data_IF_729054348303
#
_entry.id   IF_729054348303
#
_cell.length_a   1.000
_cell.length_b   1.000
_cell.length_c   1.000
_cell.angle_alpha   90.00
_cell.angle_beta   90.00
_cell.angle_gamma   90.00
#
_symmetry.space_group_name_H-M   'P 1'
#
loop_
_entity.id
_entity.type
_entity.pdbx_description
1 polymer ?
#
# COMPACT_ATOMS: atom_id res chain seq x y z
N UNK A 1 -14.35 -20.36 -0.21
CA UNK A 1 -13.82 -19.72 -1.33
C UNK A 1 -15.02 -19.08 -2.51
N UNK A 2 -15.17 -17.57 -1.74
CA UNK A 2 -16.86 -17.35 -2.34
C UNK A 2 -16.98 -15.36 -2.45
N UNK A 3 -16.06 -15.34 -1.21
CA UNK A 3 -15.86 -14.08 -1.04
C UNK A 3 -15.61 -12.71 -1.65
N UNK A 4 -14.67 -13.01 -2.53
CA UNK A 4 -14.15 -11.93 -3.90
C UNK A 4 -15.63 -11.59 -4.84
N UNK A 5 -16.39 -12.55 -4.62
CA UNK A 5 -18.02 -12.32 -5.37
C UNK A 5 -18.86 -10.85 -4.93
N UNK A 6 -18.48 -10.80 -3.47
CA UNK A 6 -20.02 -9.72 -3.07
C UNK A 6 -19.07 -9.31 -1.78
N UNK A 7 -17.69 -9.20 -1.77
CA UNK A 7 -17.73 -7.90 -0.32
C UNK A 7 -16.13 -7.72 -0.61
N UNK A 8 -15.98 -6.52 0.15
CA UNK A 8 -14.54 -6.06 0.32
C UNK A 8 -14.05 -6.53 1.27
N UNK A 9 -12.97 -7.24 1.82
CA UNK A 9 -12.61 -7.88 2.80
C UNK A 9 -11.76 -6.34 3.58
N UNK A 10 -11.90 -6.59 4.81
CA UNK A 10 -11.31 -5.55 5.69
C UNK A 10 -9.90 -6.44 6.96
N UNK A 11 -8.78 -6.07 6.83
CA UNK A 11 -8.60 -6.87 8.47
C UNK A 11 -8.77 -6.27 9.58
N UNK A 12 -9.79 -5.79 10.21
CA UNK A 12 -10.47 -5.32 11.40
C UNK A 12 -9.55 -4.91 11.87
N UNK A 13 -9.86 -4.57 13.58
CA UNK A 13 -9.62 -3.36 14.11
C UNK A 13 -7.60 -3.26 14.58
N UNK A 14 -7.31 -2.88 13.52
CA UNK A 14 -5.78 -2.85 13.70
C UNK A 14 -5.58 -1.74 14.67
N UNK A 15 -3.84 -1.66 15.10
CA UNK A 15 -3.32 -0.91 16.60
C UNK A 15 -2.83 0.26 15.15
N UNK A 16 -2.97 1.38 15.31
CA UNK A 16 -1.82 2.09 14.76
C UNK A 16 -0.51 2.41 15.20
N UNK A 17 0.41 1.26 14.78
CA UNK A 17 1.75 0.95 14.93
C UNK A 17 2.37 1.07 14.01
N UNK A 18 3.71 1.68 13.67
CA UNK A 18 4.64 0.69 12.68
C UNK A 18 4.79 -0.76 12.53
N UNK A 19 4.42 -1.61 13.70
CA UNK A 19 4.42 -2.94 13.09
C UNK A 19 3.16 -3.37 12.26
N UNK A 20 1.93 -2.76 12.72
CA UNK A 20 0.65 -3.09 11.44
C UNK A 20 0.92 -2.82 10.32
N UNK A 21 1.49 -1.45 10.32
CA UNK A 21 1.82 -1.14 8.57
C UNK A 21 3.21 -1.72 8.06
N UNK A 22 4.19 -2.74 8.85
CA UNK A 22 5.38 -3.60 8.18
C UNK A 22 4.61 -4.33 8.09
N UNK A 23 3.55 -5.11 8.65
CA UNK A 23 2.70 -6.00 8.06
C UNK A 23 1.94 -6.48 6.98
N UNK A 24 0.98 -4.75 6.58
CA UNK A 24 0.19 -4.98 5.70
C UNK A 24 0.28 -4.57 4.16
N UNK A 25 1.43 -4.46 3.73
CA UNK A 25 1.72 -4.57 2.38
C UNK A 25 1.79 -5.95 2.07
N UNK A 26 2.56 -7.09 2.73
CA UNK A 26 2.76 -8.48 2.33
C UNK A 26 1.53 -8.83 2.46
N UNK A 27 0.41 -8.61 3.80
CA UNK A 27 -0.89 -9.27 3.45
C UNK A 27 -2.13 -8.85 2.79
N UNK A 28 -1.55 -8.18 2.40
CA UNK A 28 -2.87 -7.13 1.61
C UNK A 28 -2.16 -8.04 -0.25
N UNK A 29 -1.24 -8.21 -0.31
CA UNK A 29 -0.40 -8.91 -1.70
C UNK A 29 -0.95 -10.51 -1.43
N UNK A 30 -0.93 -11.14 -0.37
CA UNK A 30 -1.13 -12.02 -0.13
C UNK A 30 -2.20 -12.94 0.10
N UNK A 31 -3.46 -11.76 0.09
CA UNK A 31 -4.94 -11.84 0.33
C UNK A 31 -5.48 -12.08 -0.90
N UNK A 32 -4.86 -10.96 -1.80
CA UNK A 32 -4.77 -11.65 -3.51
C UNK A 32 -4.34 -12.79 -3.97
N UNK A 33 -3.65 -13.43 -3.70
CA UNK A 33 -3.26 -14.67 -4.25
C UNK A 33 -4.10 -15.32 -3.69
N UNK A 34 -5.10 -15.55 -2.97
CA UNK A 34 -6.09 -16.42 -2.60
C UNK A 34 -7.48 -16.14 -2.75
N UNK A 35 -7.44 -15.23 -4.12
CA UNK A 35 -8.33 -14.85 -4.71
C UNK A 35 -8.92 -13.39 -3.48
N UNK A 36 -8.43 -13.22 -2.74
CA UNK A 36 -9.03 -12.01 -1.97
C UNK A 36 -8.32 -10.75 -1.92
N UNK A 37 -8.45 -10.10 -3.40
CA UNK A 37 -7.63 -9.49 -3.97
C UNK A 37 -8.71 -7.63 -3.53
N UNK A 38 -9.58 -8.28 -3.42
CA UNK A 38 -11.03 -6.35 -2.89
C UNK A 38 -10.46 -6.52 -1.59
N UNK A 39 -9.15 -6.02 -0.55
CA UNK A 39 -8.67 -6.09 0.74
C UNK A 39 -8.54 -4.64 0.73
N UNK A 40 -9.07 -4.51 2.19
CA UNK A 40 -9.08 -3.08 2.95
C UNK A 40 -8.54 -3.30 4.08
N UNK A 41 -7.83 -1.79 4.44
CA UNK A 41 -7.71 -1.53 6.20
C UNK A 41 -7.47 0.00 6.19
N UNK A 42 -7.63 -0.28 7.71
CA UNK A 42 -8.18 1.07 8.34
C UNK A 42 -6.81 1.83 8.28
N UNK A 43 -6.66 2.99 7.10
CA UNK A 43 -5.51 3.50 6.82
C UNK A 43 -5.38 4.62 8.66
N UNK A 44 -4.32 4.34 8.99
CA UNK A 44 -3.42 4.26 10.39
C UNK A 44 -4.05 3.98 11.00
N UNK A 45 -4.58 2.58 10.92
CA UNK A 45 -4.86 1.84 12.43
C UNK A 45 -6.29 2.57 12.79
N UNK A 46 -7.10 1.29 13.53
CA UNK A 46 -8.00 1.65 13.91
C UNK A 46 -8.09 2.45 15.34
N UNK A 47 -7.50 1.58 15.91
CA UNK A 47 -7.63 2.04 17.99
C UNK A 47 -5.49 2.17 17.88
N UNK A 48 -5.66 2.88 19.47
CA UNK A 48 -4.38 2.88 19.57
C UNK A 48 -3.80 1.83 20.26
N UNK A 49 -2.71 1.19 20.07
CA UNK A 49 -1.79 0.13 20.80
C UNK A 49 -1.90 0.53 22.72
N UNK A 50 -1.64 0.13 23.24
CA UNK A 50 -1.25 0.18 24.80
C UNK A 50 -0.05 0.68 24.62
N UNK A 51 -0.19 1.95 25.96
CA UNK A 51 1.07 3.32 25.46
C UNK A 51 0.67 3.91 24.97
N UNK A 52 0.13 4.22 23.40
CA UNK A 52 0.02 4.76 22.61
C UNK A 52 -1.72 5.88 23.19
N UNK A 53 -1.70 7.26 23.02
CA UNK A 53 -2.23 7.99 23.18
C UNK A 53 -2.51 9.24 22.29
N UNK A 54 -1.96 9.29 21.34
CA UNK A 54 -1.52 10.08 20.27
C UNK A 54 -1.51 9.39 18.57
N UNK A 55 -1.98 10.41 18.03
CA UNK A 55 -2.28 9.56 16.16
C UNK A 55 0.10 10.12 15.85
N UNK A 56 0.45 9.01 15.85
CA UNK A 56 2.10 9.19 14.94
C UNK A 56 1.45 10.02 13.44
N UNK A 57 1.43 11.14 13.18
CA UNK A 57 1.20 11.91 11.60
C UNK A 57 2.10 10.97 11.11
N UNK A 58 3.65 11.34 11.16
CA UNK A 58 4.19 10.42 10.28
C UNK A 58 3.80 8.91 9.52
N UNK A 59 3.10 8.01 11.07
CA UNK A 59 2.62 6.53 10.07
C UNK A 59 1.38 6.86 9.60
N UNK A 60 0.79 7.77 10.44
CA UNK A 60 -0.98 8.03 9.14
C UNK A 60 0.03 8.21 7.91
N UNK A 61 0.22 9.48 7.40
CA UNK A 61 0.88 9.69 5.88
C UNK A 61 1.70 8.85 5.43
N UNK A 62 2.76 7.88 5.99
CA UNK A 62 2.87 6.46 5.37
C UNK A 62 1.84 5.70 5.05
N UNK A 63 0.97 5.42 5.76
CA UNK A 63 0.37 4.72 5.54
C UNK A 63 -1.30 5.07 4.39
N UNK A 64 -0.73 6.44 4.32
CA UNK A 64 -1.84 7.07 3.11
C UNK A 64 -1.26 6.78 2.04
N UNK A 65 0.15 6.88 1.84
CA UNK A 65 0.99 6.09 0.76
C UNK A 65 1.08 5.12 0.15
N UNK A 66 1.03 4.47 1.11
CA UNK A 66 0.70 3.20 0.43
C UNK A 66 -0.45 2.57 0.38
N UNK A 67 -1.82 3.51 0.95
CA UNK A 67 -3.44 2.87 0.80
C UNK A 67 -3.88 3.85 -0.48
N UNK A 68 -2.74 4.58 -1.44
CA UNK A 68 -3.11 4.96 -2.73
C UNK A 68 -3.06 3.89 -3.57
N UNK A 69 -1.93 2.97 -3.39
CA UNK A 69 -1.47 1.95 -4.12
C UNK A 69 -2.25 0.42 -3.80
N UNK A 70 -2.90 0.28 -2.52
CA UNK A 70 -4.27 -0.71 -2.03
C UNK A 70 -5.25 -0.89 -3.15
N UNK A 71 -5.68 -1.82 -3.30
CA UNK A 71 -7.10 -2.28 -3.86
C UNK A 71 -8.12 -1.39 -3.45
N UNK A 72 -8.30 -1.41 -1.71
CA UNK A 72 -9.15 -0.03 -1.23
C UNK A 72 -8.72 0.70 -0.24
N UNK A 73 -8.87 1.64 -0.91
CA UNK A 73 -7.94 3.12 0.13
C UNK A 73 -9.16 3.38 0.85
N UNK A 74 -9.42 3.38 1.77
CA UNK A 74 -10.33 3.58 3.49
C UNK A 74 -9.64 4.25 4.44
N UNK A 75 -9.82 5.45 4.88
CA UNK A 75 -9.73 5.60 6.24
C UNK A 75 -10.68 5.10 7.29
N UNK A 76 -10.43 4.83 8.34
CA UNK A 76 -11.20 4.62 9.88
C UNK A 76 -11.18 4.66 11.13
N UNK A 77 -11.63 4.87 11.73
CA UNK A 77 -10.60 4.83 13.25
C UNK A 77 -11.77 4.22 14.69
N UNK A 78 -11.79 4.08 16.05
CA UNK A 78 -12.44 4.04 16.69
C UNK A 78 -13.16 5.47 17.59
N UNK A 79 -13.85 5.44 18.11
CA UNK A 79 -14.48 6.58 18.41
C UNK A 79 -13.57 7.44 19.10
N UNK A 80 -12.82 8.01 19.43
CA UNK A 80 -11.72 8.59 19.96
C UNK A 80 -11.11 10.08 19.55
N UNK A 81 -11.04 11.10 20.29
CA UNK A 81 -10.69 12.07 19.80
C UNK A 81 -9.63 12.56 19.28
N UNK A 82 -8.52 11.78 19.83
CA UNK A 82 -7.25 11.84 20.00
C UNK A 82 -6.85 11.14 18.53
N UNK A 83 -7.80 10.71 18.12
CA UNK A 83 -7.68 9.82 16.75
C UNK A 83 -7.98 10.34 15.38
N UNK A 84 -8.02 11.89 15.55
CA UNK A 84 -8.40 12.87 14.11
C UNK A 84 -7.81 12.19 13.21
N UNK A 85 -8.25 11.76 11.91
CA UNK A 85 -7.63 11.40 10.70
C UNK A 85 -8.08 12.39 9.69
N UNK A 86 -9.29 13.25 9.70
CA UNK A 86 -9.35 14.30 8.84
C UNK A 86 -7.91 15.19 8.06
N UNK A 87 -7.57 15.16 6.84
CA UNK A 87 -6.53 15.77 6.39
C UNK A 87 -6.47 16.93 6.60
N UNK A 88 -7.37 18.02 7.18
CA UNK A 88 -7.63 19.42 7.77
C UNK A 88 -6.72 19.96 9.17
N UNK A 89 -6.26 18.62 9.82
CA UNK A 89 -6.64 18.65 11.19
C UNK A 89 -4.46 18.61 11.02
N UNK A 90 -3.93 18.83 10.44
CA UNK A 90 -2.30 18.00 9.63
C UNK A 90 -1.63 19.74 9.95
N UNK A 91 -0.69 19.70 9.62
CA UNK A 91 0.22 21.09 9.56
C UNK A 91 0.48 20.62 8.08
N UNK A 92 0.60 21.99 7.33
CA UNK A 92 0.58 22.23 6.10
C UNK A 92 1.79 21.10 5.19
N UNK A 93 2.98 20.60 5.97
CA UNK A 93 3.75 20.15 5.27
C UNK A 93 3.06 18.33 5.30
N UNK A 94 2.06 18.44 6.31
CA UNK A 94 1.42 16.97 5.86
C UNK A 94 0.48 16.69 4.81
N UNK A 95 -0.48 17.73 5.70
CA UNK A 95 -1.00 18.26 4.42
C UNK A 95 -1.38 18.20 3.11
N UNK A 96 0.06 18.56 2.86
CA UNK A 96 0.62 19.05 1.06
C UNK A 96 0.31 16.83 0.73
N UNK A 97 0.71 16.24 1.57
CA UNK A 97 1.44 15.16 1.30
C UNK A 97 0.38 14.03 1.12
N UNK A 98 -0.93 14.55 2.52
CA UNK A 98 -2.19 13.86 2.08
C UNK A 98 -2.72 14.02 1.05
N UNK A 99 -2.79 15.10 0.40
CA UNK A 99 -3.51 16.02 -0.38
C UNK A 99 -2.75 15.44 -2.31
N UNK A 100 -1.84 15.38 -2.33
CA UNK A 100 -1.25 14.98 -3.52
C UNK A 100 -1.79 13.57 -3.59
N UNK A 101 -1.21 12.85 -2.62
CA UNK A 101 -1.75 11.53 -2.12
C UNK A 101 -2.98 10.90 -2.83
N UNK A 102 -4.26 11.88 -1.94
CA UNK A 102 -5.69 11.55 -2.47
C UNK A 102 -5.26 11.78 -4.31
N UNK A 103 -5.12 12.50 -4.30
CA UNK A 103 -4.94 12.94 -6.08
C UNK A 103 -4.41 12.35 -6.86
N UNK A 104 -3.49 11.70 -6.64
CA UNK A 104 -2.71 10.47 -7.03
C UNK A 104 -3.53 9.76 -7.54
N UNK A 105 -4.09 9.13 -6.15
CA UNK A 105 -5.72 7.88 -6.52
C UNK A 105 -6.42 8.26 -6.97
N UNK A 106 -6.90 9.40 -7.71
CA UNK A 106 -8.05 9.43 -8.24
C UNK A 106 -7.17 9.91 -9.75
N UNK A 107 -5.92 10.57 -10.11
CA UNK A 107 -5.16 10.36 -11.08
C UNK A 107 -5.12 8.77 -11.82
N UNK A 108 -5.09 8.23 -11.02
CA UNK A 108 -4.86 6.43 -11.08
C UNK A 108 -5.88 5.87 -11.50
N UNK A 109 -7.05 6.29 -10.90
CA UNK A 109 -8.53 5.89 -10.98
C UNK A 109 -9.05 5.42 -12.64
N UNK A 110 -8.58 5.72 -13.12
CA UNK A 110 -9.09 5.02 -14.54
C UNK A 110 -8.17 3.79 -14.46
N UNK A 111 -6.75 3.63 -14.37
CA UNK A 111 -5.68 2.28 -14.10
C UNK A 111 -6.42 1.40 -13.31
N UNK A 112 -6.68 2.13 -12.08
CA UNK A 112 -7.54 0.76 -10.83
C UNK A 112 -8.79 0.15 -11.52
N UNK A 113 -9.55 0.98 -12.28
CA UNK A 113 -10.79 0.69 -12.76
C UNK A 113 -10.90 -0.50 -13.98
N UNK A 114 -9.60 -0.60 -15.01
CA UNK A 114 -9.31 -1.33 -15.87
C UNK A 114 -8.75 -2.52 -15.32
N UNK A 115 -7.90 -2.47 -14.22
CA UNK A 115 -7.21 -3.72 -13.52
C UNK A 115 -8.25 -4.22 -12.66
N UNK A 116 -9.95 -3.71 -12.25
CA UNK A 116 -11.06 -4.19 -11.66
C UNK A 116 -11.29 -5.22 -12.89
N UNK A 117 -11.21 -4.45 -13.80
CA UNK A 117 -11.92 -5.53 -14.86
C UNK A 117 -11.15 -6.48 -15.47
N UNK A 118 -9.83 -6.44 -15.46
CA UNK A 118 -9.10 -7.62 -15.32
C UNK A 118 -9.30 -8.94 -14.36
N UNK A 119 -9.25 -8.20 -13.24
CA UNK A 119 -9.60 -9.08 -11.95
C UNK A 119 -10.94 -9.69 -12.28
N UNK A 120 -12.19 -9.33 -12.85
CA UNK A 120 -13.23 -10.14 -13.29
C UNK A 120 -13.10 -11.36 -14.19
N UNK A 121 -12.35 -10.49 -15.44
CA UNK A 121 -12.39 -11.61 -16.81
C UNK A 121 -11.51 -12.64 -16.30
N UNK A 122 -9.92 -12.50 -15.62
CA UNK A 122 -9.05 -13.54 -15.49
C UNK A 122 -8.86 -13.86 -14.32
N UNK A 123 -9.71 -13.08 -13.15
CA UNK A 123 -9.69 -13.84 -11.52
C UNK A 123 -7.94 -13.21 -10.98
N UNK A 124 -7.08 -12.26 -11.88
CA UNK A 124 -5.76 -11.50 -11.63
C UNK A 124 -6.35 -10.24 -10.82
N UNK A 125 -5.78 -10.47 -9.44
CA UNK A 125 -5.98 -9.79 -8.40
C UNK A 125 -4.84 -8.24 -9.00
N UNK A 126 -5.20 -7.36 -8.46
CA UNK A 126 -4.17 -6.00 -8.88
C UNK A 126 -2.89 -5.54 -8.26
N UNK A 127 -3.38 -6.27 -6.66
CA UNK A 127 -1.90 -6.24 -5.94
C UNK A 127 -1.02 -7.60 -6.07
N UNK A 128 -0.40 -7.66 -6.93
CA UNK A 128 0.40 -9.39 -6.93
C UNK A 128 1.56 -9.18 -5.77
N UNK A 129 1.92 -10.42 -5.08
CA UNK A 129 3.00 -10.62 -4.85
C UNK A 129 4.37 -10.51 -6.20
N UNK A 130 5.64 -10.49 -6.15
CA UNK A 130 6.62 -10.35 -7.19
C UNK A 130 6.52 -11.81 -7.39
N UNK A 131 6.59 -13.06 -6.95
CA UNK A 131 6.77 -14.28 -7.48
C UNK A 131 5.30 -14.18 -8.36
N UNK A 132 4.46 -14.13 -8.29
CA UNK A 132 3.29 -14.39 -9.64
C UNK A 132 3.74 -14.14 -10.85
N UNK A 133 4.47 -13.08 -11.27
CA UNK A 133 5.26 -12.59 -12.58
C UNK A 133 6.43 -13.22 -12.94
N UNK A 134 7.53 -13.31 -11.22
CA UNK A 134 8.53 -13.94 -11.46
C UNK A 134 9.08 -15.37 -10.34
N UNK A 135 8.36 -16.20 -10.56
CA UNK A 135 8.19 -17.66 -10.63
C UNK A 135 9.44 -18.20 -10.01
N UNK A 136 10.30 -18.40 -11.21
CA UNK A 136 11.60 -19.02 -11.04
C UNK A 136 12.49 -18.65 -10.16
N UNK A 137 12.67 -16.95 -9.56
CA UNK A 137 13.46 -16.13 -9.05
C UNK A 137 13.67 -16.47 -7.44
N UNK A 138 14.60 -16.68 -7.12
CA UNK A 138 14.13 -17.30 -5.21
C UNK A 138 13.96 -15.42 -4.54
N UNK A 139 14.90 -14.32 -5.12
CA UNK A 139 14.66 -13.06 -4.40
C UNK A 139 13.14 -12.55 -4.58
N UNK A 140 12.10 -13.19 -5.60
CA UNK A 140 10.74 -12.96 -5.82
C UNK A 140 10.48 -13.00 -4.42
N UNK A 141 10.49 -14.21 -3.75
CA UNK A 141 10.01 -14.55 -2.68
C UNK A 141 10.62 -13.51 -1.41
N UNK A 142 11.32 -13.38 -1.54
CA UNK A 142 12.38 -12.78 -0.39
C UNK A 142 11.86 -10.97 -0.08
N UNK A 143 11.43 -10.46 -0.87
CA UNK A 143 11.24 -8.94 -1.25
C UNK A 143 9.52 -9.24 -1.21
N UNK A 144 8.97 -9.34 0.46
CA UNK A 144 7.59 -9.36 0.51
C UNK A 144 7.10 -8.36 0.71
N UNK A 145 7.41 -7.00 0.74
CA UNK A 145 7.02 -5.79 0.94
C UNK A 145 6.69 -4.94 0.03
N UNK A 146 7.22 -5.69 -1.00
CA UNK A 146 7.03 -5.14 -2.80
C UNK A 146 6.01 -6.52 -2.91
N UNK A 147 5.49 -5.38 -4.14
CA UNK A 147 3.70 -5.87 -5.10
C UNK A 147 3.42 -5.34 -6.40
N UNK A 148 3.90 -6.00 -7.13
CA UNK A 148 3.05 -5.60 -8.21
C UNK A 148 1.46 -5.10 -8.37
N UNK A 149 1.41 -3.45 -8.98
CA UNK A 149 0.27 -2.91 -8.88
C UNK A 149 -0.60 -2.93 -10.07
N UNK A 150 -1.07 -3.90 -10.63
CA UNK A 150 -1.30 -4.20 -11.47
C UNK A 150 -1.02 -5.11 -12.47
N UNK A 151 -0.53 -4.74 -14.19
CA UNK A 151 0.16 -5.43 -14.80
C UNK A 151 1.90 -3.62 -14.80
N UNK A 152 1.50 -2.82 -14.43
CA UNK A 152 2.65 -1.55 -15.03
C UNK A 152 3.40 -1.11 -13.70
N UNK A 153 3.31 -0.68 -12.69
CA UNK A 153 3.76 -0.75 -11.64
C UNK A 153 4.29 -1.61 -10.83
N UNK A 154 5.25 -1.19 -9.80
CA UNK A 154 5.88 -1.50 -8.96
C UNK A 154 5.62 -0.97 -7.54
N UNK A 155 5.70 -1.59 -6.87
CA UNK A 155 5.35 -0.27 -5.32
C UNK A 155 5.88 -1.21 -3.93
N UNK A 156 6.95 -0.55 -3.68
CA UNK A 156 7.75 -0.89 -2.08
C UNK A 156 7.68 0.46 -1.40
N UNK A 157 6.62 0.31 -0.66
CA UNK A 157 5.91 1.34 0.54
C UNK A 157 7.16 1.19 1.16
N UNK A 158 7.22 2.42 1.99
CA UNK A 158 8.05 2.24 3.24
C UNK A 158 6.98 2.51 5.24
N UNK A 159 7.47 1.81 5.13
CA UNK A 159 6.83 1.22 6.36
C UNK A 159 7.90 1.27 8.05
N UNK A 160 8.67 2.26 8.02
CA UNK A 160 10.03 2.30 9.30
C UNK A 160 9.29 3.64 9.61
N UNK A 161 9.70 4.25 10.57
CA UNK A 161 10.10 5.62 10.84
C UNK A 161 11.49 6.52 10.27
N UNK A 162 11.13 7.65 9.78
CA UNK A 162 12.29 8.19 9.34
C UNK A 162 13.29 8.32 10.39
N UNK A 163 14.77 8.21 10.41
CA UNK A 163 16.03 8.88 11.26
C UNK A 163 16.22 9.63 10.42
N UNK A 164 16.87 10.92 11.28
CA UNK A 164 17.63 11.98 10.38
C UNK A 164 17.12 12.48 10.01
N UNK A 165 15.61 12.70 9.50
CA UNK A 165 14.33 12.78 8.49
C UNK A 165 15.11 12.51 6.89
N UNK A 166 15.09 11.00 6.94
CA UNK A 166 15.20 9.93 5.99
C UNK A 166 14.89 8.88 6.34
N UNK A 167 14.26 8.15 5.46
CA UNK A 167 13.66 6.90 5.32
C UNK A 167 14.17 6.07 3.97
N UNK A 168 14.50 4.82 4.10
CA UNK A 168 14.76 4.03 2.57
C UNK A 168 14.06 2.79 2.76
N UNK A 169 13.98 2.49 1.96
CA UNK A 169 13.68 0.75 1.32
C UNK A 169 14.49 0.17 0.10
N UNK A 170 14.22 -1.23 0.34
CA UNK A 170 15.27 -1.80 -0.74
C UNK A 170 14.23 -2.21 -1.54
N UNK A 171 14.61 -1.84 -2.63
CA UNK A 171 13.53 -2.37 -3.90
C UNK A 171 14.97 -3.30 -5.00
N UNK A 172 13.93 -4.35 -5.29
CA UNK A 172 14.40 -5.65 -6.13
C UNK A 172 13.40 -5.29 -7.50
N UNK A 173 15.07 -5.42 -8.90
CA UNK A 173 13.80 -5.25 -9.55
C UNK A 173 14.79 -6.69 -10.60
N UNK A 174 13.67 -6.99 -11.37
CA UNK A 174 14.02 -8.39 -12.08
C UNK A 174 14.60 -8.14 -13.54
N UNK A 175 15.48 -9.00 -13.58
CA UNK A 175 16.58 -8.68 -14.90
C UNK A 175 15.56 -9.24 -15.82
N UNK A 176 15.72 -8.59 -16.89
CA UNK A 176 15.33 -8.06 -18.33
C UNK A 176 14.27 -7.06 -18.42
N UNK A 177 14.15 -6.28 -17.43
CA UNK A 177 13.02 -5.13 -17.38
C UNK A 177 13.35 -3.87 -17.02
N UNK A 178 13.38 -2.89 -17.50
CA UNK A 178 13.96 -1.55 -17.35
C UNK A 178 12.68 -0.80 -16.94
N UNK A 179 12.19 0.03 -15.83
CA UNK A 179 11.92 0.65 -14.65
C UNK A 179 12.31 2.22 -15.35
N UNK A 180 10.96 2.77 -14.40
CA UNK A 180 10.92 4.46 -14.70
C UNK A 180 10.45 4.97 -12.99
N UNK A 181 11.24 5.63 -12.81
CA UNK A 181 11.00 6.20 -11.28
C UNK A 181 9.68 7.28 -11.56
N UNK A 182 8.83 7.10 -10.59
CA UNK A 182 7.18 7.82 -11.06
C UNK A 182 7.53 9.17 -10.63
N UNK A 183 8.01 10.12 -9.73
CA UNK A 183 7.91 11.34 -9.33
C UNK A 183 9.13 12.18 -10.20
N UNK A 184 9.94 11.56 -10.94
CA UNK A 184 10.75 12.47 -11.63
C UNK A 184 11.20 11.64 -13.06
N UNK A 185 10.94 10.77 -13.41
CA UNK A 185 11.08 10.22 -14.80
C UNK A 185 12.32 9.48 -14.70
N UNK A 186 13.28 8.94 -13.64
CA UNK A 186 14.70 8.65 -13.76
C UNK A 186 14.54 6.95 -14.00
N UNK A 187 15.11 6.74 -15.59
CA UNK A 187 15.42 5.55 -15.78
C UNK A 187 16.44 4.78 -14.98
N UNK A 188 15.66 3.47 -14.69
CA UNK A 188 16.66 2.60 -13.58
C UNK A 188 16.73 1.41 -14.64
N UNK A 189 18.05 1.30 -15.22
CA UNK A 189 18.41 0.19 -15.49
C UNK A 189 18.81 -0.65 -14.95
N UNK A 190 18.17 -1.71 -14.58
CA UNK A 190 18.59 -2.91 -14.21
C UNK A 190 19.49 -3.63 -14.89
N UNK A 191 20.82 -3.59 -14.19
CA UNK A 191 22.30 -4.70 -15.05
C UNK A 191 22.44 -5.84 -14.27
N UNK A 192 22.29 -6.98 -15.35
CA UNK A 192 22.62 -7.86 -14.26
C UNK A 192 24.15 -7.98 -13.42
#
# INVERSE_FOLDING_TARGET
MESHRYQIGFSGDSYSIWKSLEFLPYFNSIASSVLYGYWSHDLGGYQFAKGVSLLDKELFVRWMLFGAFSSIMRTHSMKNAAMNKEPCTFDQTYLEVLHNTIQQRYHIAPYVYTMARKTYDEAISICRLMYYDYSETDEAYQFKNQYMFGGEMLVAPITSPMKEGFASVKVWFSEGNDWYEWPQGTFLKVVK
#
